data_IF_603097799330
#
_entry.id   IF_603097799330
#
_cell.length_a   1.000
_cell.length_b   1.000
_cell.length_c   1.000
_cell.angle_alpha   90.00
_cell.angle_beta   90.00
_cell.angle_gamma   90.00
#
_symmetry.space_group_name_H-M   'P 1'
#
loop_
_entity.id
_entity.type
_entity.pdbx_description
1 polymer ?
#
# COMPACT_ATOMS: atom_id res chain seq x y z
N UNK A 1 6.37 17.32 32.24
CA UNK A 1 6.43 16.86 30.75
C UNK A 1 5.35 17.53 30.18
N UNK A 2 6.59 18.37 28.96
CA UNK A 2 6.04 18.92 27.93
C UNK A 2 5.17 18.04 26.69
N UNK A 3 4.06 18.21 26.32
CA UNK A 3 3.67 17.48 25.00
C UNK A 3 4.12 18.69 24.24
N UNK A 4 4.90 18.02 23.23
CA UNK A 4 5.44 18.92 22.13
C UNK A 4 3.62 18.31 21.18
N UNK A 5 3.31 19.18 20.84
CA UNK A 5 1.94 19.62 20.10
C UNK A 5 2.85 19.39 18.76
N UNK A 6 2.77 18.36 17.82
CA UNK A 6 3.47 18.34 16.32
C UNK A 6 2.75 19.64 15.66
N UNK A 7 3.56 20.41 14.94
CA UNK A 7 3.57 21.26 14.34
C UNK A 7 2.92 20.77 12.85
N UNK A 8 1.63 21.66 12.10
CA UNK A 8 1.23 21.33 10.51
C UNK A 8 2.74 20.83 10.26
N UNK A 9 3.88 21.64 10.06
CA UNK A 9 4.79 22.02 9.37
C UNK A 9 5.65 20.45 9.47
N UNK A 10 5.73 20.25 10.79
CA UNK A 10 6.27 18.38 11.00
C UNK A 10 5.66 17.64 10.91
N UNK A 11 4.00 17.00 10.46
CA UNK A 11 3.62 16.33 10.28
C UNK A 11 3.93 16.68 8.25
N UNK A 12 3.97 17.34 7.74
CA UNK A 12 4.04 17.50 6.14
C UNK A 12 5.46 17.35 5.90
N UNK A 13 6.35 17.04 6.87
CA UNK A 13 7.81 16.78 6.70
C UNK A 13 8.03 15.28 7.00
N UNK A 14 6.87 14.37 7.97
CA UNK A 14 7.14 13.07 7.92
C UNK A 14 6.74 12.42 6.81
N UNK A 15 6.09 12.62 6.00
CA UNK A 15 5.77 11.88 4.61
C UNK A 15 6.37 12.22 3.56
N UNK A 16 7.76 12.74 3.69
CA UNK A 16 8.05 13.03 2.81
C UNK A 16 9.62 12.20 1.86
N UNK A 17 8.94 11.23 1.34
CA UNK A 17 9.79 10.20 0.28
C UNK A 17 11.07 10.81 -0.18
N UNK A 18 12.14 10.09 -0.49
CA UNK A 18 13.29 10.54 -1.33
C UNK A 18 13.27 10.11 -2.40
N UNK A 19 12.89 9.92 -3.62
CA UNK A 19 12.86 9.61 -5.13
C UNK A 19 14.75 9.41 -5.51
N UNK A 20 14.86 8.41 -5.61
CA UNK A 20 16.30 8.37 -6.00
C UNK A 20 16.77 7.20 -7.59
N UNK A 21 17.28 8.08 -8.64
CA UNK A 21 17.20 7.37 -10.05
C UNK A 21 18.45 6.91 -9.84
N UNK A 22 18.35 5.41 -10.50
CA UNK A 22 19.10 4.62 -10.32
C UNK A 22 19.61 4.18 -11.71
N UNK A 23 21.11 4.36 -11.85
CA UNK A 23 22.19 4.03 -12.93
C UNK A 23 21.75 3.18 -14.40
N UNK A 24 20.86 2.25 -13.78
CA UNK A 24 20.11 1.19 -14.49
C UNK A 24 19.17 0.99 -14.87
N UNK A 25 18.39 2.31 -15.13
CA UNK A 25 16.97 2.49 -15.98
C UNK A 25 15.75 1.97 -14.65
N UNK A 26 15.89 1.85 -13.40
CA UNK A 26 14.90 1.59 -12.23
C UNK A 26 14.88 3.18 -11.41
N UNK A 27 14.23 3.36 -10.54
CA UNK A 27 14.03 4.64 -9.75
C UNK A 27 13.73 3.41 -8.49
N UNK A 28 14.07 4.54 -7.03
CA UNK A 28 14.46 4.01 -5.50
C UNK A 28 12.97 5.33 -4.75
N UNK A 29 12.28 4.93 -4.00
CA UNK A 29 11.85 5.77 -2.95
C UNK A 29 12.43 4.97 -1.62
N UNK A 30 13.02 6.12 -1.29
CA UNK A 30 13.51 5.73 0.36
C UNK A 30 12.43 6.54 1.54
N UNK A 31 12.30 5.26 2.51
CA UNK A 31 11.39 5.87 3.54
C UNK A 31 12.26 7.08 4.39
N UNK A 32 11.31 8.21 4.49
CA UNK A 32 12.14 9.32 5.61
C UNK A 32 13.82 8.78 6.28
N UNK A 33 13.52 7.84 7.12
CA UNK A 33 14.55 7.25 7.88
C UNK A 33 15.55 6.12 7.24
N UNK A 34 15.27 5.91 6.29
CA UNK A 34 15.59 4.47 4.82
C UNK A 34 15.55 3.84 5.76
N UNK A 35 14.68 3.25 6.63
CA UNK A 35 14.25 1.96 7.03
C UNK A 35 14.00 0.94 5.77
N UNK A 36 13.64 1.60 5.04
CA UNK A 36 13.20 0.47 4.03
C UNK A 36 13.01 1.40 2.56
N UNK A 37 12.62 0.58 1.40
CA UNK A 37 13.05 1.58 0.05
C UNK A 37 12.07 0.67 -1.05
N UNK A 38 11.46 0.99 -1.45
CA UNK A 38 10.49 1.28 -2.86
C UNK A 38 11.68 0.77 -4.19
N UNK A 39 11.06 -0.60 -4.88
CA UNK A 39 12.38 -0.41 -6.14
C UNK A 39 11.56 -0.29 -6.93
N UNK A 40 11.09 0.47 -8.42
CA UNK A 40 10.35 0.42 -9.39
C UNK A 40 11.21 0.15 -10.88
N UNK A 41 11.06 -0.02 -11.28
CA UNK A 41 11.46 -0.44 -12.87
C UNK A 41 10.78 0.04 -14.10
N UNK A 42 9.78 -0.24 -14.22
CA UNK A 42 8.79 0.28 -15.25
C UNK A 42 7.86 1.11 -14.96
N UNK A 43 7.61 1.50 -13.50
CA UNK A 43 6.79 2.95 -12.95
C UNK A 43 7.79 3.94 -12.33
N UNK A 44 7.37 5.38 -12.78
CA UNK A 44 8.11 6.46 -12.57
C UNK A 44 7.69 6.78 -10.94
N UNK A 45 8.63 7.36 -10.27
CA UNK A 45 8.70 7.53 -8.78
C UNK A 45 7.37 7.93 -8.42
N UNK A 46 6.40 9.01 -9.08
CA UNK A 46 5.78 10.14 -8.58
C UNK A 46 3.81 8.53 -8.71
N UNK A 47 4.21 8.00 -9.84
CA UNK A 47 3.18 6.62 -10.16
C UNK A 47 3.11 5.82 -9.01
N UNK A 48 4.86 5.46 -8.60
CA UNK A 48 4.85 4.58 -7.49
C UNK A 48 4.65 4.79 -6.59
N UNK A 49 4.95 5.70 -5.67
CA UNK A 49 4.88 6.88 -4.37
C UNK A 49 2.87 6.76 -4.36
N UNK A 50 2.09 7.12 -5.27
CA UNK A 50 0.79 7.45 -5.35
C UNK A 50 0.24 5.97 -5.42
N UNK A 51 0.37 5.26 -5.91
CA UNK A 51 -0.11 3.03 -6.21
C UNK A 51 0.21 2.78 -4.29
N UNK A 52 1.39 3.34 -3.96
CA UNK A 52 0.89 2.81 -2.32
C UNK A 52 0.88 3.63 -1.52
N UNK A 53 0.34 4.98 -1.38
CA UNK A 53 -0.43 5.77 -0.35
C UNK A 53 -2.16 5.17 -0.92
N UNK A 54 -1.98 4.87 -2.04
CA UNK A 54 -3.54 4.40 -2.40
C UNK A 54 -3.91 2.94 -2.07
N UNK A 55 -3.26 2.11 -2.05
CA UNK A 55 -3.32 0.55 -1.34
C UNK A 55 -3.18 0.85 0.04
N UNK A 56 -2.36 1.71 0.95
CA UNK A 56 -2.74 2.16 2.37
C UNK A 56 -3.79 2.97 2.33
N UNK A 57 -4.67 3.46 1.78
CA UNK A 57 -5.75 4.34 1.61
C UNK A 57 -6.95 3.52 1.67
N UNK A 58 -6.67 2.35 0.67
CA UNK A 58 -8.26 1.15 0.43
C UNK A 58 -7.77 0.25 1.89
N UNK A 59 -7.01 -0.36 2.29
CA UNK A 59 -6.78 -0.99 3.42
C UNK A 59 -5.81 -0.40 4.86
N UNK A 60 -6.32 0.19 5.32
CA UNK A 60 -5.92 1.00 6.14
C UNK A 60 -5.67 0.26 7.57
N UNK A 61 -4.24 -0.05 7.53
CA UNK A 61 -3.84 -1.01 8.65
C UNK A 61 -2.95 -0.78 9.37
N UNK A 62 -2.89 0.27 10.92
CA UNK A 62 -2.64 1.03 12.00
C UNK A 62 -1.06 0.13 12.54
N UNK A 63 -1.34 -0.93 12.37
CA UNK A 63 -0.17 -1.85 13.06
C UNK A 63 1.24 -2.21 11.87
N UNK A 64 0.65 -2.27 10.56
CA UNK A 64 1.46 -2.29 9.28
C UNK A 64 2.00 -0.94 8.74
N UNK A 65 3.40 -0.92 8.57
CA UNK A 65 4.57 0.31 8.48
C UNK A 65 4.22 -0.10 6.86
N UNK A 66 4.47 1.19 6.32
CA UNK A 66 4.78 1.41 4.78
C UNK A 66 5.19 0.07 3.90
N UNK A 67 6.31 -0.50 4.57
CA UNK A 67 7.06 -1.69 3.62
C UNK A 67 6.32 -2.68 3.06
N UNK A 68 5.13 -2.98 4.08
CA UNK A 68 3.93 -4.28 3.65
C UNK A 68 3.66 -3.93 2.35
N UNK A 69 3.20 -2.25 2.13
CA UNK A 69 2.47 -1.57 1.16
C UNK A 69 3.20 -1.65 0.22
N UNK A 70 4.67 -1.19 0.02
CA UNK A 70 5.49 -1.17 -0.69
C UNK A 70 6.09 -2.20 -1.69
N UNK A 71 5.57 -3.84 -0.86
CA UNK A 71 6.12 -5.22 -2.04
C UNK A 71 4.44 -5.25 -2.53
N UNK A 72 3.27 -4.83 -2.14
CA UNK A 72 2.50 -4.29 -3.14
C UNK A 72 2.53 -3.89 -4.76
N UNK A 73 3.04 -2.83 -4.35
CA UNK A 73 3.72 -1.78 -5.50
C UNK A 73 4.72 -2.47 -6.19
N UNK A 74 5.87 -3.26 -5.70
CA UNK A 74 6.67 -3.84 -6.21
C UNK A 74 6.36 -4.99 -7.13
N UNK A 75 5.42 -5.68 -6.41
CA UNK A 75 4.64 -7.16 -7.31
C UNK A 75 3.83 -6.78 -8.74
N UNK A 76 2.89 -5.15 -8.32
CA UNK A 76 2.52 -4.38 -9.74
C UNK A 76 3.15 -4.26 -10.90
N UNK A 77 4.55 -3.30 -10.58
CA UNK A 77 5.85 -2.88 -11.18
C UNK A 77 6.35 -3.84 -12.10
N UNK A 78 6.19 -4.99 -11.45
CA UNK A 78 7.07 -6.36 -11.84
C UNK A 78 6.17 -7.24 -13.17
N UNK A 79 4.63 -6.93 -13.27
CA UNK A 79 3.87 -6.90 -13.60
C UNK A 79 3.63 -6.18 -14.84
N UNK A 80 4.05 -4.63 -14.96
CA UNK A 80 3.81 -3.69 -15.51
C UNK A 80 5.20 -3.75 -16.80
N UNK A 81 6.46 -4.20 -15.70
CA UNK A 81 6.89 -4.58 -16.61
C UNK A 81 6.86 -5.10 -18.00
N UNK A 82 6.19 -6.17 -18.01
CA UNK A 82 6.12 -7.12 -19.13
C UNK A 82 5.02 -6.70 -19.97
N UNK A 83 3.58 -6.01 -19.04
CA UNK A 83 2.38 -5.41 -19.55
C UNK A 83 2.30 -4.35 -19.44
N UNK A 84 2.42 -3.53 -20.90
CA UNK A 84 2.24 -2.27 -21.70
C UNK A 84 0.85 -1.70 -21.33
N UNK A 85 -0.04 -2.59 -21.40
CA UNK A 85 -1.53 -2.39 -20.66
C UNK A 85 -1.84 -1.87 -19.76
N UNK A 86 -0.95 -3.03 -18.56
CA UNK A 86 -1.54 -2.56 -16.93
C UNK A 86 -0.31 -1.18 -17.22
N UNK A 87 0.82 -1.37 -17.42
CA UNK A 87 1.61 0.04 -17.10
C UNK A 87 1.21 1.45 -17.78
N UNK A 88 -0.31 1.09 -18.81
CA UNK A 88 -0.92 2.75 -19.37
C UNK A 88 -1.84 2.84 -17.99
N UNK A 89 -2.92 1.95 -17.89
CA UNK A 89 -3.91 1.69 -16.84
C UNK A 89 -3.35 2.59 -15.33
N UNK A 90 -2.46 2.44 -14.93
CA UNK A 90 -1.49 2.58 -13.79
C UNK A 90 -1.20 4.25 -14.06
N UNK A 91 -0.48 4.41 -14.62
CA UNK A 91 0.05 5.65 -15.21
C UNK A 91 -1.04 6.81 -15.54
N UNK A 92 -2.00 6.45 -16.52
CA UNK A 92 -3.60 6.96 -16.57
C UNK A 92 -4.47 7.19 -15.23
N UNK A 93 -4.22 6.15 -14.74
CA UNK A 93 -4.82 5.99 -13.53
C UNK A 93 -4.54 7.33 -12.34
N UNK A 94 -3.42 7.18 -12.02
CA UNK A 94 -2.63 8.51 -11.39
C UNK A 94 -3.06 9.79 -11.82
N UNK A 95 -2.65 9.67 -12.77
CA UNK A 95 -3.16 11.12 -13.96
C UNK A 95 -4.47 11.35 -13.65
N UNK A 96 -5.73 11.09 -13.87
CA UNK A 96 -7.17 10.81 -13.56
C UNK A 96 -6.83 11.43 -11.75
N UNK A 97 -5.99 10.92 -10.84
CA UNK A 97 -6.37 11.19 -9.23
C UNK A 97 -5.94 12.66 -9.05
N UNK A 98 -4.89 12.81 -9.69
CA UNK A 98 -3.98 14.47 -9.56
C UNK A 98 -5.08 14.99 -9.93
N UNK A 99 -5.38 15.18 -11.26
CA UNK A 99 -6.34 16.32 -11.87
C UNK A 99 -7.81 16.52 -11.28
N UNK A 100 -8.48 15.60 -10.33
CA UNK A 100 -9.45 15.52 -9.98
C UNK A 100 -9.93 16.91 -9.23
N UNK A 101 -8.24 17.39 -8.34
CA UNK A 101 -8.36 18.39 -7.09
C UNK A 101 -7.48 19.59 -7.86
N UNK A 102 -6.72 19.72 -9.00
CA UNK A 102 -5.98 20.29 -9.11
C UNK A 102 -4.32 20.54 -8.30
N UNK A 103 -4.41 19.39 -7.55
CA UNK A 103 -2.74 19.42 -6.62
C UNK A 103 -2.82 18.02 -6.81
N UNK A 104 -1.55 17.41 -6.94
CA UNK A 104 -1.21 15.82 -6.56
C UNK A 104 -2.22 15.14 -5.20
N UNK A 105 -2.48 14.02 -6.17
CA UNK A 105 -3.34 13.35 -5.16
C UNK A 105 -2.85 12.80 -3.87
N UNK A 106 -1.73 12.56 -3.98
CA UNK A 106 -1.17 12.12 -2.44
C UNK A 106 -0.76 13.69 -1.61
N UNK A 107 -0.70 14.56 -1.75
CA UNK A 107 -0.95 15.74 -0.89
C UNK A 107 -2.37 16.32 -0.34
N UNK A 108 -3.33 15.86 -1.07
CA UNK A 108 -4.77 15.76 -0.44
C UNK A 108 -4.84 15.30 1.18
N UNK A 109 -5.61 15.45 2.15
CA UNK A 109 -5.91 15.32 3.13
C UNK A 109 -6.58 13.48 2.73
N UNK A 110 -6.76 12.88 4.08
CA UNK A 110 -7.27 11.66 3.97
C UNK A 110 -8.65 11.51 3.56
N UNK A 111 -9.60 12.51 4.19
CA UNK A 111 -10.91 12.38 3.75
C UNK A 111 -10.92 13.08 2.27
N UNK A 112 -10.04 13.82 1.53
CA UNK A 112 -10.18 14.31 0.44
C UNK A 112 -9.74 12.80 -0.65
N UNK A 113 -8.69 12.32 -0.29
CA UNK A 113 -8.37 11.32 -1.34
C UNK A 113 -9.48 10.30 -1.11
N UNK A 114 -10.28 10.12 -0.31
CA UNK A 114 -11.27 9.19 -0.25
C UNK A 114 -12.33 9.72 -1.04
N UNK A 115 -12.78 10.74 -0.85
CA UNK A 115 -13.32 11.60 -1.73
C UNK A 115 -13.70 11.30 -3.43
N UNK A 116 -11.95 11.17 -3.53
CA UNK A 116 -11.53 10.92 -5.24
C UNK A 116 -11.71 9.59 -5.59
N UNK A 117 -11.03 8.54 -4.75
CA UNK A 117 -11.51 7.65 -4.75
C UNK A 117 -12.78 6.34 -5.00
N UNK A 118 -13.93 7.17 -4.46
CA UNK A 118 -14.45 7.03 -4.63
C UNK A 118 -15.53 7.08 -6.08
N UNK A 119 -15.33 8.23 -6.56
CA UNK A 119 -15.43 8.60 -7.95
C UNK A 119 -14.66 7.40 -8.61
N UNK A 120 -13.77 7.13 -8.34
CA UNK A 120 -12.80 6.12 -9.12
C UNK A 120 -13.49 4.51 -8.97
N UNK A 121 -13.85 4.12 -7.82
CA UNK A 121 -14.25 2.70 -7.47
C UNK A 121 -15.17 1.84 -8.53
N UNK A 122 -16.13 2.42 -9.57
CA UNK A 122 -16.18 1.21 -10.37
C UNK A 122 -15.61 1.32 -12.02
N UNK A 123 -13.87 2.03 -11.34
CA UNK A 123 -12.70 2.11 -13.02
C UNK A 123 -12.24 0.67 -12.52
N UNK A 124 -12.24 0.17 -13.92
CA UNK A 124 -10.94 -0.73 -13.79
C UNK A 124 -9.33 -0.80 -13.14
N UNK A 125 -8.72 0.88 -13.39
CA UNK A 125 -7.37 1.04 -12.60
C UNK A 125 -8.06 0.85 -10.82
N UNK A 126 -9.01 1.29 -10.37
CA UNK A 126 -9.28 1.00 -8.88
C UNK A 126 -9.52 -0.59 -8.65
N UNK A 127 -10.51 -1.68 -9.23
CA UNK A 127 -10.77 -2.47 -9.27
C UNK A 127 -9.16 -3.63 -9.36
N UNK A 128 -8.57 -3.08 -10.38
CA UNK A 128 -6.86 -3.69 -10.39
C UNK A 128 -6.40 -3.09 -9.19
N UNK A 129 -6.03 -2.89 -8.75
CA UNK A 129 -4.89 -2.06 -7.22
C UNK A 129 -5.93 -2.60 -6.02
N UNK A 130 -7.24 -2.86 -5.79
CA UNK A 130 -8.05 -3.39 -4.64
C UNK A 130 -7.80 -4.85 -4.78
N UNK A 131 -7.53 -5.00 -5.81
CA UNK A 131 -7.12 -6.95 -6.25
C UNK A 131 -5.92 -7.09 -6.30
N UNK A 132 -4.94 -6.42 -6.96
CA UNK A 132 -3.40 -6.35 -6.04
C UNK A 132 -2.94 -5.99 -4.76
N UNK A 133 -4.05 -5.19 -4.06
CA UNK A 133 -3.94 -5.21 -2.76
C UNK A 133 -4.09 -6.23 -2.08
N UNK A 134 -4.92 -7.13 -1.93
CA UNK A 134 -5.45 -8.15 -1.20
C UNK A 134 -4.32 -8.97 -1.05
N UNK A 135 -4.30 -9.61 -3.06
CA UNK A 135 -3.85 -10.41 -3.26
C UNK A 135 -2.04 -10.20 -2.74
N UNK A 136 -1.64 -9.38 -2.84
CA UNK A 136 -0.08 -9.10 -2.14
C UNK A 136 0.07 -9.11 -0.52
N UNK A 137 -1.10 -8.38 -0.09
CA UNK A 137 -0.99 -7.55 1.36
C UNK A 137 -1.27 -9.34 2.12
N UNK A 138 -2.31 -9.60 2.12
CA UNK A 138 -3.32 -10.71 2.70
C UNK A 138 -2.44 -12.06 2.13
N UNK A 139 -1.47 -12.46 1.50
CA UNK A 139 -0.61 -13.68 1.29
C UNK A 139 0.71 -13.25 1.70
N UNK A 140 1.38 -12.31 2.33
CA UNK A 140 2.62 -12.13 2.88
C UNK A 140 2.37 -13.00 4.36
N UNK A 141 3.16 -14.25 4.49
CA UNK A 141 3.77 -14.42 5.38
C UNK A 141 3.93 -13.89 6.57
N UNK A 142 4.45 -12.60 6.48
CA UNK A 142 4.90 -11.25 7.20
C UNK A 142 3.89 -10.90 8.20
N UNK A 143 2.85 -10.49 6.99
CA UNK A 143 1.79 -9.19 7.55
C UNK A 143 0.58 -10.78 8.25
N UNK A 144 0.41 -11.87 8.13
CA UNK A 144 -0.43 -12.87 8.94
C UNK A 144 -0.01 -12.96 10.25
N UNK A 145 1.23 -12.33 11.04
CA UNK A 145 1.44 -12.52 12.51
C UNK A 145 0.55 -10.86 12.95
N UNK A 146 0.63 -10.45 12.21
CA UNK A 146 -0.14 -8.89 13.20
C UNK A 146 -1.64 -8.90 12.86
N UNK A 147 -2.39 -10.24 12.49
CA UNK A 147 -3.51 -10.49 12.51
C UNK A 147 -3.88 -12.16 13.18
N UNK A 148 -3.15 -12.39 13.56
CA UNK A 148 -3.33 -13.69 14.27
C UNK A 148 -3.44 -14.92 13.36
N UNK A 149 -2.98 -15.17 11.80
CA UNK A 149 -3.31 -16.03 11.37
C UNK A 149 -1.85 -16.83 11.25
N UNK A 150 -2.12 -18.24 11.46
CA UNK A 150 -0.91 -18.68 11.46
C UNK A 150 -0.36 -19.49 9.75
N UNK A 151 -1.41 -19.39 8.78
CA UNK A 151 -1.07 -19.60 7.63
C UNK A 151 -2.13 -21.25 7.20
N UNK A 152 -1.77 -21.75 6.52
CA UNK A 152 -2.45 -22.68 5.56
C UNK A 152 -2.71 -23.44 6.31
N UNK A 153 -4.50 -23.77 6.82
CA UNK A 153 -4.64 -25.41 7.49
C UNK A 153 -3.79 -26.83 7.03
N UNK A 154 -3.40 -26.77 5.76
CA UNK A 154 -3.13 -27.95 4.64
C UNK A 154 -1.48 -28.25 5.31
N UNK A 155 -0.74 -27.09 6.11
CA UNK A 155 0.26 -27.17 6.11
C UNK A 155 0.48 -28.26 7.03
N UNK A 156 -0.81 -27.55 8.96
CA UNK A 156 -0.68 -27.92 9.62
C UNK A 156 -1.82 -29.51 9.75
N UNK A 157 -1.95 -30.20 8.67
CA UNK A 157 -2.74 -31.25 9.05
C UNK A 157 -4.11 -30.99 9.11
N UNK A 158 -4.92 -29.85 8.41
CA UNK A 158 -6.19 -29.53 8.41
C UNK A 158 -6.71 -29.28 10.23
N UNK A 159 -8.06 -28.75 9.69
CA UNK A 159 -8.68 -28.39 10.89
C UNK A 159 -9.32 -29.24 12.57
N UNK A 160 -8.98 -30.60 11.81
CA UNK A 160 -9.40 -32.11 12.47
C UNK A 160 -9.32 -31.74 14.07
N UNK A 161 -8.05 -31.26 14.81
CA UNK A 161 -7.07 -30.84 16.31
C UNK A 161 -6.93 -29.56 16.15
N UNK A 162 -7.87 -28.34 15.51
CA UNK A 162 -7.23 -26.90 15.10
C UNK A 162 -8.25 -26.34 15.75
N UNK A 163 -8.37 -25.04 15.89
CA UNK A 163 -9.10 -23.65 15.68
C UNK A 163 -10.44 -23.99 16.65
N UNK A 164 -10.41 -25.03 17.40
CA UNK A 164 -11.18 -24.49 18.82
C UNK A 164 -11.29 -24.02 20.00
N UNK A 165 -10.10 -22.85 19.77
CA UNK A 165 -9.72 -21.94 20.80
C UNK A 165 -9.04 -20.69 20.50
N UNK A 166 -9.07 -20.81 19.08
CA UNK A 166 -8.65 -19.32 18.48
C UNK A 166 -9.59 -18.13 18.69
N UNK A 167 -10.44 -17.99 18.97
CA UNK A 167 -11.17 -16.64 19.87
C UNK A 167 -11.14 -16.29 21.16
N UNK A 168 -9.78 -16.24 21.53
CA UNK A 168 -9.62 -15.62 22.98
C UNK A 168 -10.79 -14.04 23.97
N UNK A 169 -11.50 -14.09 22.85
CA UNK A 169 -12.21 -12.74 23.24
C UNK A 169 -14.22 -12.86 23.25
N UNK A 170 -13.88 -14.39 23.43
CA UNK A 170 -15.45 -14.87 23.35
C UNK A 170 -15.21 -15.11 25.06
N UNK A 171 -16.93 -14.41 26.09
CA UNK A 171 -17.08 -14.84 27.07
C UNK A 171 -16.84 -16.64 27.30
N UNK A 172 -15.92 -16.83 28.52
CA UNK A 172 -15.52 -18.42 28.47
C UNK A 172 -17.16 -19.41 29.54
N UNK A 173 -17.24 -20.25 28.73
CA UNK A 173 -18.91 -20.45 28.95
C UNK A 173 -18.80 -21.16 29.90
#
# INVERSE_FOLDING_TARGET
MKEHALSRRDFLCSTSFVAVGLATGGSMILAPDNAWALSTTALDPHTAQTLLVMARQLFPHDRLGDQYYATVVEAVDKQAASDAALRKLLTDGVARLDSARGIAWVELSNGARNAVLKTEEAGEFFSTMRTATINNLYTNPLVYRFFGYEGSSVEHGGYINRGFDDIGWLPKA
#
